data_IF_552282559179
#
_entry.id   IF_552282559179
#
_cell.length_a   1.000
_cell.length_b   1.000
_cell.length_c   1.000
_cell.angle_alpha   90.00
_cell.angle_beta   90.00
_cell.angle_gamma   90.00
#
_symmetry.space_group_name_H-M   'P 1'
#
loop_
_entity.id
_entity.type
_entity.pdbx_description
1 polymer ?
#
# COMPACT_ATOMS: atom_id res chain seq x y z
N UNK A 1 -8.85 -0.70 6.29
CA UNK A 1 -8.95 -1.07 4.61
C UNK A 1 -8.03 -0.93 3.69
N UNK A 2 -7.09 -1.19 3.01
CA UNK A 2 -6.20 -0.77 1.63
C UNK A 2 -6.86 -1.89 0.71
N UNK A 3 -7.22 -1.10 -0.50
CA UNK A 3 -7.41 -1.32 -1.38
C UNK A 3 -6.49 -0.99 -2.71
N UNK A 4 -5.40 -1.23 -3.22
CA UNK A 4 -5.37 -0.92 -4.67
C UNK A 4 -4.36 -1.99 -5.57
N UNK A 5 -4.39 -1.03 -6.64
CA UNK A 5 -3.84 -1.99 -8.19
C UNK A 5 -2.93 -1.23 -8.70
N UNK A 6 -2.42 -1.60 -9.21
CA UNK A 6 -1.37 -1.54 -10.70
C UNK A 6 -1.09 -1.59 -11.92
N UNK A 7 -1.29 -0.84 -12.56
CA UNK A 7 -1.17 -1.00 -14.15
C UNK A 7 0.33 -0.89 -14.68
N UNK A 8 1.36 -1.70 -15.20
CA UNK A 8 2.65 -1.38 -15.41
C UNK A 8 2.95 -2.81 -15.65
N UNK A 9 4.53 -2.55 -16.72
CA UNK A 9 4.79 -3.54 -17.24
C UNK A 9 6.15 -3.57 -16.66
N UNK A 10 6.52 -3.21 -15.91
CA UNK A 10 7.75 -3.15 -15.02
C UNK A 10 7.85 -2.29 -13.71
N UNK A 11 8.82 -2.83 -12.89
CA UNK A 11 8.85 -1.68 -11.43
C UNK A 11 8.36 -2.61 -10.47
N UNK A 12 8.11 -1.46 -9.24
CA UNK A 12 7.26 -2.03 -8.51
C UNK A 12 6.61 -0.58 -7.39
N UNK A 13 5.71 -0.75 -6.66
CA UNK A 13 4.93 -0.28 -5.83
C UNK A 13 4.91 -0.62 -3.98
N UNK A 14 5.50 0.25 -3.39
CA UNK A 14 5.31 -0.50 -1.82
C UNK A 14 4.28 0.44 -0.92
N UNK A 15 3.54 -0.13 -0.66
CA UNK A 15 2.85 0.83 0.33
C UNK A 15 3.16 0.58 1.89
N UNK A 16 3.44 1.26 2.56
CA UNK A 16 3.41 1.55 4.01
C UNK A 16 2.70 2.17 4.89
N UNK A 17 2.26 1.57 5.94
CA UNK A 17 1.28 2.54 6.51
C UNK A 17 1.93 2.74 8.12
N UNK A 18 2.07 3.63 8.79
CA UNK A 18 2.65 3.78 9.79
C UNK A 18 1.35 4.22 10.77
N UNK A 19 0.87 4.01 11.67
CA UNK A 19 0.58 4.38 13.03
C UNK A 19 0.80 5.63 13.84
N UNK A 20 0.01 6.26 14.52
CA UNK A 20 0.29 7.53 14.82
C UNK A 20 1.32 7.55 15.87
N UNK A 21 2.06 6.45 16.70
CA UNK A 21 3.55 6.03 17.25
C UNK A 21 4.79 5.81 15.95
N UNK A 22 4.26 6.22 15.27
CA UNK A 22 5.40 5.50 13.89
C UNK A 22 5.92 3.97 13.52
N UNK A 23 4.73 3.20 14.10
CA UNK A 23 5.12 1.67 14.44
C UNK A 23 4.46 1.27 12.67
N UNK A 24 4.81 0.44 12.22
CA UNK A 24 4.49 0.20 10.94
C UNK A 24 3.31 -0.85 11.19
N UNK A 25 2.68 -0.58 10.64
CA UNK A 25 1.11 -1.85 10.59
C UNK A 25 0.37 -2.20 9.24
N UNK A 26 1.13 -2.07 8.33
CA UNK A 26 1.25 -3.02 6.87
C UNK A 26 2.17 -2.33 6.18
N UNK A 27 2.95 -3.18 5.44
CA UNK A 27 3.78 -3.21 4.25
C UNK A 27 3.77 -3.92 3.23
N UNK A 28 3.22 -3.53 2.00
CA UNK A 28 3.02 -4.24 0.83
C UNK A 28 3.89 -4.51 -0.08
N UNK A 29 4.10 -4.70 -0.85
CA UNK A 29 4.54 -4.35 -2.20
C UNK A 29 4.46 -5.35 -3.32
N UNK A 30 3.89 -4.45 -4.95
CA UNK A 30 3.59 -5.31 -5.57
C UNK A 30 4.49 -4.77 -6.95
N UNK A 31 4.65 -6.01 -7.79
CA UNK A 31 5.34 -5.82 -8.90
C UNK A 31 5.21 -6.34 -10.01
N UNK A 32 5.61 -5.59 -11.12
CA UNK A 32 5.11 -6.10 -12.27
C UNK A 32 5.04 -7.52 -12.93
N UNK A 33 4.50 -8.24 -13.27
CA UNK A 33 4.76 -9.84 -13.77
C UNK A 33 5.02 -10.37 -12.71
N UNK A 34 5.18 -10.67 -11.19
CA UNK A 34 5.27 -11.32 -10.49
C UNK A 34 3.65 -11.43 -9.98
N UNK A 35 2.97 -12.07 -10.47
CA UNK A 35 1.39 -12.63 -9.48
C UNK A 35 -0.02 -11.61 -10.25
N UNK A 36 -0.27 -11.49 -8.92
CA UNK A 36 -1.75 -10.48 -8.82
C UNK A 36 -1.22 -8.64 -8.92
N UNK A 37 -1.32 -8.37 -9.86
CA UNK A 37 -1.29 -6.59 -9.98
C UNK A 37 -1.72 -5.77 -8.74
N UNK A 38 -3.33 -6.03 -7.59
CA UNK A 38 -3.61 -5.69 -6.94
C UNK A 38 -3.29 -6.48 -5.45
N UNK A 39 -3.93 -5.42 -4.50
CA UNK A 39 -3.97 -5.67 -3.02
C UNK A 39 -4.85 -5.28 -2.48
N UNK A 40 -5.85 -6.47 -1.47
CA UNK A 40 -6.93 -6.17 -0.85
C UNK A 40 -6.60 -6.29 0.57
N UNK A 41 -6.32 -5.63 1.76
CA UNK A 41 -6.28 -5.86 3.18
C UNK A 41 -6.26 -5.09 4.08
N UNK A 42 -6.26 -5.88 5.39
CA UNK A 42 -6.16 -4.76 6.60
C UNK A 42 -4.70 -4.80 7.12
N UNK A 43 -4.61 -3.69 7.73
CA UNK A 43 -3.70 -3.55 8.57
C UNK A 43 -3.55 -4.25 9.87
N UNK A 44 -2.10 -4.54 10.48
CA UNK A 44 -2.67 -4.85 11.92
C UNK A 44 -3.17 -3.35 12.87
N UNK A 45 -3.79 -4.04 14.12
CA UNK A 45 -4.25 -2.94 15.06
C UNK A 45 -3.07 -1.74 14.91
N UNK A 46 -3.10 -0.23 14.91
CA UNK A 46 -2.66 0.59 15.27
C UNK A 46 -3.52 1.43 16.11
N UNK A 47 -2.30 2.75 16.45
CA UNK A 47 -2.39 3.27 17.85
C UNK A 47 -3.30 4.49 16.83
N UNK A 48 -4.43 5.08 17.49
CA UNK A 48 -5.33 6.09 17.00
C UNK A 48 -4.87 7.20 17.12
N UNK A 49 -5.13 8.40 15.76
CA UNK A 49 -4.65 9.40 15.96
C UNK A 49 -3.86 9.90 14.19
N UNK A 50 -2.89 10.65 13.79
CA UNK A 50 -2.65 11.14 12.75
C UNK A 50 -1.58 10.03 11.92
N UNK A 51 -2.15 9.22 10.81
CA UNK A 51 -1.37 7.90 10.43
C UNK A 51 -0.18 8.76 9.39
N UNK A 52 0.34 7.73 9.25
CA UNK A 52 1.62 7.93 7.70
C UNK A 52 0.81 6.89 6.56
N UNK A 53 0.72 7.52 5.54
CA UNK A 53 0.73 6.84 4.41
C UNK A 53 2.32 6.68 3.73
N UNK A 54 3.08 5.95 3.02
CA UNK A 54 3.83 6.17 2.27
C UNK A 54 3.86 5.22 1.67
N UNK A 55 3.99 5.90 -0.21
CA UNK A 55 4.13 5.17 -0.74
C UNK A 55 5.17 5.63 -2.14
N UNK A 56 6.31 4.25 -2.06
CA UNK A 56 7.47 4.13 -3.14
C UNK A 56 6.96 3.72 -4.19
N UNK A 57 7.41 4.50 -5.68
CA UNK A 57 8.12 3.94 -6.52
C UNK A 57 8.83 3.82 -7.09
N UNK A 58 9.30 2.45 -7.73
CA UNK A 58 10.57 1.99 -8.07
C UNK A 58 10.70 1.73 -9.37
N UNK A 59 11.42 2.20 -10.19
CA UNK A 59 11.37 1.80 -11.76
C UNK A 59 9.71 1.52 -12.27
N UNK A 60 8.60 2.35 -11.62
CA UNK A 60 7.60 2.43 -12.13
C UNK A 60 7.04 3.63 -13.25
N UNK A 61 6.25 2.72 -14.84
CA UNK A 61 5.80 3.50 -15.33
C UNK A 61 4.92 3.02 -15.94
N UNK A 62 3.48 3.22 -15.47
CA UNK A 62 1.97 3.17 -15.68
C UNK A 62 1.40 3.97 -14.80
N UNK A 63 0.11 3.45 -14.53
CA UNK A 63 -1.20 4.20 -13.65
C UNK A 63 -1.73 3.06 -12.75
N UNK A 64 -2.35 3.33 -12.07
CA UNK A 64 -3.12 2.72 -10.61
C UNK A 64 -3.71 3.57 -10.13
N UNK A 65 -4.42 3.06 -8.75
CA UNK A 65 -5.25 3.37 -8.14
C UNK A 65 -5.32 2.98 -6.72
N UNK A 66 -5.63 3.26 -5.87
CA UNK A 66 -5.66 2.75 -4.13
C UNK A 66 -6.71 3.88 -3.61
N UNK A 67 -7.62 3.27 -2.70
CA UNK A 67 -8.33 3.63 -1.59
C UNK A 67 -7.63 3.09 -0.02
N UNK A 68 -7.98 4.00 0.69
CA UNK A 68 -7.42 3.63 2.06
C UNK A 68 -8.84 4.30 3.34
N UNK A 69 -9.58 3.56 3.65
CA UNK A 69 -10.97 3.35 4.18
C UNK A 69 -10.29 2.61 5.76
N UNK A 70 -11.16 3.52 7.07
CA UNK A 70 -11.53 3.07 8.21
C UNK A 70 -12.17 1.73 7.69
N UNK A 71 -11.67 0.86 8.82
CA UNK A 71 -12.55 -0.37 9.25
C UNK A 71 -12.98 -0.01 10.91
N UNK A 72 -14.80 -0.31 10.66
CA UNK A 72 -15.33 -0.20 11.86
C UNK A 72 -14.81 -1.69 12.94
#
# INVERSE_FOLDING_TARGET
>A
ELNYDITTSGGSVTFVLKDAKGNEVLNETRSAGSGDDSFSGVSEEGKKGKWLVEITLTNFNGDGSYSLTPIN
#
